data_IF_241180791486
#
_entry.id   IF_241180791486
#
_cell.length_a   1.000
_cell.length_b   1.000
_cell.length_c   1.000
_cell.angle_alpha   90.00
_cell.angle_beta   90.00
_cell.angle_gamma   90.00
#
_symmetry.space_group_name_H-M   'P 1'
#
loop_
_entity.id
_entity.type
_entity.pdbx_description
1 polymer ?
#
# COMPACT_ATOMS: atom_id res chain seq x y z
N UNK A 1 6.30 54.00 -4.46
CA UNK A 1 6.67 53.22 -3.05
C UNK A 1 5.59 52.59 -2.16
N UNK A 2 4.21 53.04 -1.99
CA UNK A 2 3.07 51.85 -1.78
C UNK A 2 2.80 50.80 -1.92
N UNK A 3 3.17 50.69 -3.56
CA UNK A 3 2.49 49.47 -4.17
C UNK A 3 2.94 48.00 -4.19
N UNK A 4 4.39 48.01 -3.48
CA UNK A 4 4.97 46.91 -3.57
C UNK A 4 4.85 46.13 -2.30
N UNK A 5 4.11 46.73 -1.68
CA UNK A 5 3.89 46.03 -0.06
C UNK A 5 2.42 45.36 -0.09
N UNK A 6 1.77 45.42 -0.60
CA UNK A 6 0.46 44.57 -0.88
C UNK A 6 0.65 42.74 -1.56
N UNK A 7 1.47 42.78 -2.17
CA UNK A 7 1.85 41.93 -2.96
C UNK A 7 2.54 40.03 -1.94
N UNK A 8 3.26 40.76 -1.03
CA UNK A 8 3.80 39.86 -0.08
C UNK A 8 2.51 39.38 0.95
N UNK A 9 1.48 39.69 0.83
CA UNK A 9 0.39 39.21 1.88
C UNK A 9 0.07 38.17 1.22
N UNK A 10 -0.53 37.96 -0.27
CA UNK A 10 -0.67 36.73 -1.39
C UNK A 10 0.14 35.41 -1.57
N UNK A 11 1.37 34.78 -0.52
CA UNK A 11 2.07 34.05 -0.77
C UNK A 11 1.96 32.79 0.66
N UNK A 12 1.57 33.40 1.56
CA UNK A 12 1.29 32.39 2.38
C UNK A 12 -0.02 32.29 3.17
N UNK A 13 -0.67 31.33 2.47
CA UNK A 13 -1.88 30.53 2.94
C UNK A 13 -1.31 29.97 4.43
N UNK A 14 -0.90 30.67 5.28
CA UNK A 14 -1.26 30.38 6.93
C UNK A 14 -2.48 29.44 6.89
N UNK A 15 -2.52 28.22 6.72
CA UNK A 15 -3.53 27.11 6.94
C UNK A 15 -4.69 28.03 8.03
N UNK A 16 -5.73 28.60 7.87
CA UNK A 16 -6.25 28.97 9.18
C UNK A 16 -7.11 27.86 9.63
N UNK A 17 -6.56 27.55 11.10
CA UNK A 17 -6.82 26.73 12.00
C UNK A 17 -8.47 26.77 12.12
N UNK A 18 -9.35 25.68 11.81
CA UNK A 18 -10.75 25.76 12.11
C UNK A 18 -10.83 25.64 13.72
N UNK A 19 -11.45 26.36 14.49
CA UNK A 19 -11.49 26.47 15.88
C UNK A 19 -11.75 24.97 16.50
N UNK A 20 -12.27 23.85 15.91
CA UNK A 20 -12.27 22.73 16.87
C UNK A 20 -10.68 21.76 16.11
N UNK A 21 -10.44 22.10 15.35
CA UNK A 21 -9.09 21.76 15.00
C UNK A 21 -8.25 20.60 15.96
N UNK A 22 -7.49 21.52 16.70
CA UNK A 22 -7.16 20.95 18.35
C UNK A 22 -7.89 20.15 19.26
N UNK A 23 -8.94 20.50 19.13
CA UNK A 23 -10.03 19.13 20.09
C UNK A 23 -10.40 17.91 18.85
N UNK A 24 -10.31 18.29 17.96
CA UNK A 24 -10.49 16.33 17.09
C UNK A 24 -9.69 15.99 16.59
N UNK A 25 -8.29 17.20 17.10
CA UNK A 25 -7.00 16.09 17.02
C UNK A 25 -6.63 15.14 18.03
N UNK A 26 -6.67 16.01 19.14
CA UNK A 26 -6.54 15.04 20.66
C UNK A 26 -7.20 14.08 20.92
N UNK A 27 -8.78 14.18 19.94
CA UNK A 27 -9.41 13.08 20.10
C UNK A 27 -9.63 12.14 19.14
N UNK A 28 -8.93 12.19 17.72
CA UNK A 28 -8.55 11.25 16.84
C UNK A 28 -7.86 10.66 17.21
N UNK A 29 -6.38 11.19 17.58
CA UNK A 29 -4.94 10.08 18.52
C UNK A 29 -5.34 9.69 19.17
N UNK A 30 -6.59 10.12 20.10
CA UNK A 30 -6.66 8.65 21.32
C UNK A 30 -7.48 8.01 21.16
N UNK A 31 -8.31 7.95 20.15
CA UNK A 31 -9.04 7.01 19.50
C UNK A 31 -8.74 6.24 18.63
N UNK A 32 -7.64 6.23 17.57
CA UNK A 32 -6.64 5.95 16.58
C UNK A 32 -5.27 5.20 17.23
N UNK A 33 -5.29 5.90 18.83
CA UNK A 33 -3.46 5.41 19.59
C UNK A 33 -4.78 3.60 19.81
N UNK A 34 -5.67 3.45 20.72
CA UNK A 34 -6.93 2.55 20.83
C UNK A 34 -6.99 1.68 19.49
N UNK A 35 -7.43 1.58 18.60
CA UNK A 35 -7.14 1.29 17.57
C UNK A 35 -6.11 0.24 17.15
N UNK A 36 -4.88 1.34 17.30
CA UNK A 36 -3.10 0.84 17.19
C UNK A 36 -2.81 -0.85 18.30
N UNK A 37 -3.42 -0.66 19.27
CA UNK A 37 -3.20 -0.98 20.41
C UNK A 37 -3.97 -2.80 20.20
N UNK A 38 -4.92 -2.78 19.42
CA UNK A 38 -5.51 -4.16 19.27
C UNK A 38 -4.87 -5.32 18.52
N UNK A 39 -3.87 -4.44 17.47
CA UNK A 39 -2.94 -5.75 16.96
C UNK A 39 -1.28 -5.62 17.67
N UNK A 40 -0.68 -6.33 17.43
CA UNK A 40 0.83 -6.68 18.14
C UNK A 40 1.38 -5.54 17.70
N UNK A 41 1.39 -5.08 15.84
CA UNK A 41 2.27 -4.71 14.97
C UNK A 41 1.88 -3.43 15.38
N UNK A 42 0.31 -2.76 15.95
CA UNK A 42 0.14 -1.72 15.77
C UNK A 42 0.75 -0.99 17.29
N UNK A 43 0.91 -2.09 18.65
CA UNK A 43 1.47 -1.95 19.47
C UNK A 43 2.90 -2.09 19.42
N UNK A 44 3.57 -2.81 18.84
CA UNK A 44 4.70 -2.81 18.91
C UNK A 44 5.14 -1.50 18.22
N UNK A 45 5.02 -1.11 17.23
CA UNK A 45 5.22 0.32 16.73
C UNK A 45 4.58 1.02 17.90
N UNK A 46 3.46 1.60 18.40
CA UNK A 46 3.52 2.66 19.27
C UNK A 46 4.99 2.72 20.23
N UNK A 47 4.85 1.26 20.90
CA UNK A 47 6.41 1.40 21.88
C UNK A 47 7.37 2.27 21.29
N UNK A 48 7.62 1.66 20.03
CA UNK A 48 8.82 2.15 19.18
C UNK A 48 8.68 3.68 19.12
N UNK A 49 7.97 4.03 18.83
CA UNK A 49 7.79 5.84 18.69
C UNK A 49 7.45 6.16 20.13
N UNK A 50 6.98 6.13 21.35
CA UNK A 50 7.08 6.56 22.56
C UNK A 50 8.53 5.98 22.59
N UNK A 51 9.27 5.59 22.48
CA UNK A 51 10.39 5.13 23.03
C UNK A 51 11.55 6.42 22.71
N UNK A 52 11.36 7.04 21.31
CA UNK A 52 12.02 8.05 20.93
C UNK A 52 11.04 9.49 21.76
N UNK A 53 10.53 9.82 22.77
CA UNK A 53 10.22 10.49 23.66
C UNK A 53 9.38 11.80 22.52
N UNK A 54 9.00 11.29 21.46
CA UNK A 54 8.38 12.16 20.30
C UNK A 54 6.89 12.78 20.61
N UNK A 55 6.25 14.01 20.26
CA UNK A 55 5.07 14.11 20.03
C UNK A 55 4.17 13.29 19.08
N UNK A 56 3.47 12.87 19.34
CA UNK A 56 2.12 12.40 17.92
C UNK A 56 2.38 13.68 17.43
N UNK A 57 2.06 13.11 15.77
CA UNK A 57 1.97 14.83 14.78
C UNK A 57 0.30 14.83 15.23
N UNK A 58 -0.15 16.01 14.85
CA UNK A 58 -1.43 16.46 15.03
C UNK A 58 -1.87 16.07 13.61
N UNK A 59 -3.40 15.71 13.91
CA UNK A 59 -4.49 14.86 13.09
C UNK A 59 -5.24 16.36 12.22
N UNK A 60 -5.11 17.04 11.10
CA UNK A 60 -6.22 17.44 10.55
C UNK A 60 -6.98 17.04 9.49
N UNK A 61 -7.90 17.66 9.16
CA UNK A 61 -8.91 17.51 7.62
C UNK A 61 -8.96 18.69 7.35
N UNK A 62 -8.46 18.28 5.46
CA UNK A 62 -8.63 19.38 4.99
C UNK A 62 -8.39 18.64 3.20
N UNK A 63 -9.30 19.68 2.52
CA UNK A 63 -9.67 19.09 1.33
C UNK A 63 -8.34 18.84 0.45
N UNK A 64 -7.68 18.67 -0.43
CA UNK A 64 -7.03 18.20 -1.34
C UNK A 64 -7.70 17.25 -2.84
N UNK A 65 -7.59 18.03 -3.86
CA UNK A 65 -7.88 17.32 -5.04
C UNK A 65 -6.88 16.58 -5.72
N UNK A 66 -5.30 16.08 -4.76
CA UNK A 66 -5.08 14.85 -4.95
C UNK A 66 -5.41 13.43 -4.76
N UNK A 67 -4.87 12.24 -5.32
CA UNK A 67 -5.64 11.08 -5.31
C UNK A 67 -4.95 10.12 -3.48
N UNK A 68 -3.95 10.73 -3.07
CA UNK A 68 -4.06 10.32 -1.83
C UNK A 68 -4.74 10.50 -0.32
N UNK A 69 -5.29 9.50 0.24
CA UNK A 69 -6.01 9.24 0.84
C UNK A 69 -6.04 10.33 2.30
N UNK A 70 -4.29 10.39 2.49
CA UNK A 70 -3.94 11.42 3.69
C UNK A 70 -2.94 11.56 3.23
N UNK A 71 -2.01 12.70 4.10
CA UNK A 71 -0.35 12.82 3.83
C UNK A 71 -0.11 13.36 5.29
N UNK A 72 1.10 13.19 5.47
CA UNK A 72 1.67 13.68 6.35
C UNK A 72 2.88 14.76 5.78
N UNK A 73 2.92 16.21 7.03
CA UNK A 73 3.97 17.15 6.49
C UNK A 73 4.50 17.25 7.18
N UNK A 74 5.91 17.21 7.00
CA UNK A 74 6.98 17.42 8.06
C UNK A 74 7.29 18.71 8.57
N UNK A 75 7.20 20.00 7.38
CA UNK A 75 6.80 21.37 8.27
C UNK A 75 6.05 21.69 9.35
N UNK A 76 5.52 21.06 9.41
CA UNK A 76 4.30 21.22 10.70
C UNK A 76 3.99 20.56 11.67
N UNK A 77 4.70 19.28 11.18
CA UNK A 77 4.76 17.43 12.03
C UNK A 77 2.84 17.45 12.13
N UNK A 78 2.07 17.34 10.94
CA UNK A 78 1.18 16.72 10.83
C UNK A 78 0.80 16.03 9.80
N UNK A 79 -0.19 15.13 9.96
CA UNK A 79 -0.76 14.27 9.33
C UNK A 79 -2.39 14.81 9.00
N UNK A 80 -2.64 15.17 7.36
CA UNK A 80 -3.38 15.37 6.64
C UNK A 80 -4.94 14.08 6.28
N UNK A 81 -6.02 14.17 6.72
CA UNK A 81 -6.71 13.30 5.97
C UNK A 81 -7.43 14.44 5.09
N UNK A 82 -7.63 13.67 3.83
CA UNK A 82 -7.92 14.40 2.70
C UNK A 82 -9.70 14.25 2.89
N UNK A 83 -10.64 15.45 2.92
CA UNK A 83 -12.03 15.30 3.32
C UNK A 83 -12.21 15.06 2.45
N UNK A 84 -11.89 15.12 0.65
CA UNK A 84 -12.60 14.26 -0.22
C UNK A 84 -13.63 13.14 -0.48
N UNK A 85 -12.22 12.15 0.35
CA UNK A 85 -12.05 10.40 0.98
C UNK A 85 -12.92 10.25 2.17
N UNK A 86 -13.36 11.55 2.98
CA UNK A 86 -14.03 11.38 4.20
C UNK A 86 -15.63 11.65 3.33
N UNK A 87 -15.71 12.03 2.61
CA UNK A 87 -17.07 12.38 2.28
C UNK A 87 -17.47 11.34 1.09
N UNK A 88 -16.56 10.90 0.14
CA UNK A 88 -16.68 9.25 -0.18
C UNK A 88 -17.59 8.08 0.98
N UNK A 89 -16.37 8.71 2.13
CA UNK A 89 -16.42 7.01 2.88
C UNK A 89 -17.92 7.36 3.51
N UNK A 90 -18.86 8.32 4.10
CA UNK A 90 -19.84 8.57 4.65
C UNK A 90 -20.55 8.96 3.67
N UNK A 91 -20.40 9.02 2.29
CA UNK A 91 -22.28 9.11 1.40
C UNK A 91 -21.98 10.39 1.86
N UNK A 92 -21.38 11.62 1.62
CA UNK A 92 -21.91 12.99 1.82
C UNK A 92 -21.10 13.78 0.92
N UNK A 93 -22.41 14.90 0.34
CA UNK A 93 -21.92 15.81 -0.65
C UNK A 93 -21.92 16.98 -0.05
N UNK A 94 -20.67 18.03 -0.43
CA UNK A 94 -20.69 19.33 -0.24
C UNK A 94 -20.71 19.64 0.79
N UNK A 95 -20.24 18.72 1.82
CA UNK A 95 -19.83 19.37 2.73
C UNK A 95 -18.15 20.15 3.26
N UNK A 96 -18.07 21.33 3.19
CA UNK A 96 -17.14 21.91 4.00
C UNK A 96 -16.03 21.37 4.83
N UNK A 97 -14.34 21.36 5.09
CA UNK A 97 -13.67 21.09 6.43
C UNK A 97 -14.24 21.04 7.61
N UNK A 98 -14.73 22.45 7.54
CA UNK A 98 -15.18 22.98 8.92
C UNK A 98 -16.47 21.83 8.99
N UNK A 99 -17.26 21.65 8.41
CA UNK A 99 -18.50 21.02 8.77
C UNK A 99 -18.14 19.58 9.00
N UNK A 100 -17.24 18.95 8.16
CA UNK A 100 -16.86 17.60 8.98
C UNK A 100 -15.79 17.81 10.08
N UNK A 101 -15.49 18.70 10.01
CA UNK A 101 -14.61 18.47 11.72
C UNK A 101 -15.42 18.78 12.51
N UNK A 102 -16.66 19.71 12.62
CA UNK A 102 -17.58 19.71 13.69
C UNK A 102 -18.28 18.55 14.10
N UNK A 103 -18.84 17.93 12.87
CA UNK A 103 -19.32 16.48 12.78
C UNK A 103 -18.81 15.45 13.68
N UNK A 104 -17.48 15.25 13.09
CA UNK A 104 -16.40 14.52 13.75
C UNK A 104 -15.98 14.77 15.46
N UNK A 105 -16.12 16.23 15.66
CA UNK A 105 -15.33 16.85 16.77
C UNK A 105 -17.39 16.30 17.85
N UNK A 106 -18.10 16.36 17.37
CA UNK A 106 -19.22 16.25 19.01
C UNK A 106 -20.10 14.98 18.30
N UNK A 107 -20.07 14.61 17.33
CA UNK A 107 -20.01 12.89 17.70
C UNK A 107 -19.25 12.32 17.60
N UNK A 108 -19.03 11.05 18.95
CA UNK A 108 -18.37 10.45 18.97
C UNK A 108 -18.62 9.30 18.02
N UNK A 109 -19.72 8.91 17.64
CA UNK A 109 -20.02 7.86 16.99
C UNK A 109 -19.86 7.29 15.54
N UNK A 110 -19.88 8.48 14.51
CA UNK A 110 -19.33 8.94 13.82
C UNK A 110 -17.76 9.20 13.61
N UNK A 111 -16.99 9.77 14.92
CA UNK A 111 -15.71 9.75 14.82
C UNK A 111 -14.84 8.40 14.65
N UNK A 112 -15.66 7.27 15.47
CA UNK A 112 -14.80 6.13 16.11
C UNK A 112 -15.24 5.45 14.88
N UNK A 113 -16.24 5.47 14.03
CA UNK A 113 -16.66 4.65 12.73
C UNK A 113 -15.58 5.33 11.48
N UNK A 114 -15.60 6.24 11.68
CA UNK A 114 -14.18 6.14 10.63
C UNK A 114 -12.68 5.91 11.23
N UNK A 115 -12.45 6.69 12.71
CA UNK A 115 -10.84 5.95 13.03
C UNK A 115 -10.95 4.23 12.75
N UNK A 116 -11.91 3.19 12.88
CA UNK A 116 -12.30 2.05 12.89
C UNK A 116 -11.45 2.03 11.26
N UNK A 117 -11.91 2.91 10.12
CA UNK A 117 -11.75 1.71 8.65
C UNK A 117 -10.41 3.22 8.33
N UNK A 118 -10.27 3.50 8.79
CA UNK A 118 -8.77 4.68 8.56
C UNK A 118 -7.63 4.38 9.60
N UNK A 119 -7.67 3.48 10.29
CA UNK A 119 -6.58 3.11 11.13
C UNK A 119 -5.49 2.88 10.46
N UNK A 120 -5.34 2.35 9.59
CA UNK A 120 -4.39 1.78 8.47
C UNK A 120 -3.13 3.02 7.54
N UNK A 121 -3.97 4.14 6.97
CA UNK A 121 -3.71 4.81 6.65
C UNK A 121 -3.64 5.57 7.74
N UNK A 122 -3.35 5.95 8.92
CA UNK A 122 -3.09 6.59 9.73
C UNK A 122 -2.07 6.26 10.12
N UNK A 123 -2.05 4.73 10.67
CA UNK A 123 -0.45 4.21 10.20
C UNK A 123 0.67 4.39 9.69
N UNK A 124 0.28 4.59 8.52
CA UNK A 124 1.09 4.45 7.14
C UNK A 124 1.87 5.74 7.66
N UNK A 125 0.98 7.00 7.84
CA UNK A 125 1.21 8.90 7.97
C UNK A 125 2.24 8.69 9.02
N UNK A 126 1.80 7.49 9.98
CA UNK A 126 2.74 7.82 11.34
C UNK A 126 3.73 7.18 11.14
N UNK A 127 4.08 5.93 10.23
CA UNK A 127 5.61 5.63 10.12
C UNK A 127 6.18 6.84 9.40
N UNK A 128 5.78 7.73 8.23
CA UNK A 128 6.46 9.09 7.62
C UNK A 128 6.61 9.95 8.73
N UNK A 129 6.05 10.23 10.06
CA UNK A 129 6.26 10.83 11.43
C UNK A 129 7.34 9.93 12.09
N UNK A 130 7.39 9.11 12.17
CA UNK A 130 8.71 8.19 13.12
C UNK A 130 9.85 8.35 12.29
N UNK A 131 9.67 8.14 10.79
CA UNK A 131 10.97 7.87 9.80
C UNK A 131 11.54 9.06 9.80
N UNK A 132 11.17 10.52 9.53
CA UNK A 132 11.72 11.56 9.90
C UNK A 132 12.35 12.20 10.97
N UNK A 133 11.90 11.57 12.16
CA UNK A 133 12.89 11.43 13.54
C UNK A 133 14.03 10.57 13.77
N UNK A 134 13.81 9.37 12.82
CA UNK A 134 15.05 8.15 12.53
C UNK A 134 16.15 8.37 11.93
N UNK A 135 15.70 9.09 10.29
CA UNK A 135 16.35 9.51 9.49
C UNK A 135 16.82 10.86 9.00
N UNK A 136 16.22 11.86 9.96
CA UNK A 136 16.58 13.31 9.94
C UNK A 136 16.32 13.99 8.63
N UNK A 137 16.31 15.15 8.47
CA UNK A 137 16.63 15.99 7.29
C UNK A 137 16.48 15.74 6.12
N UNK A 138 16.90 14.77 5.66
CA UNK A 138 17.34 13.86 4.28
C UNK A 138 16.78 13.31 4.01
N UNK A 139 15.31 12.72 4.37
CA UNK A 139 14.10 12.00 3.68
C UNK A 139 13.68 12.37 2.64
N UNK A 140 13.93 14.28 2.52
CA UNK A 140 13.41 15.30 1.63
C UNK A 140 14.60 15.74 1.00
N UNK A 141 15.02 15.18 -0.06
CA UNK A 141 15.92 16.12 -1.21
C UNK A 141 15.20 16.91 -2.93
N UNK A 142 15.27 17.93 -2.18
CA UNK A 142 14.82 18.76 -3.52
C UNK A 142 13.32 18.39 -4.02
N UNK A 143 12.32 18.61 -2.71
CA UNK A 143 11.18 18.06 -2.55
C UNK A 143 10.77 16.69 -3.37
N UNK A 144 11.92 15.65 -3.37
CA UNK A 144 11.76 14.49 -3.60
C UNK A 144 11.68 13.78 -2.50
N UNK A 145 11.04 12.41 -2.92
CA UNK A 145 11.06 11.33 -1.67
C UNK A 145 11.36 10.01 -2.27
N UNK A 146 12.18 9.77 -0.52
CA UNK A 146 13.15 8.41 -0.59
C UNK A 146 11.86 7.09 -0.91
N UNK A 147 12.05 6.67 -2.25
CA UNK A 147 11.04 5.28 -2.19
C UNK A 147 11.52 4.39 -0.92
N UNK A 148 12.56 3.94 -0.98
CA UNK A 148 13.10 2.93 0.36
C UNK A 148 11.94 3.45 1.60
N UNK A 149 11.76 4.30 1.75
CA UNK A 149 11.00 4.53 2.93
C UNK A 149 9.92 4.63 3.10
N UNK A 150 8.85 4.75 1.61
CA UNK A 150 7.81 4.24 1.14
C UNK A 150 7.51 2.56 1.77
N UNK A 151 8.52 1.74 1.48
CA UNK A 151 8.59 0.14 1.64
C UNK A 151 8.22 0.21 2.87
N UNK A 152 8.76 1.05 4.04
CA UNK A 152 8.57 0.58 5.18
C UNK A 152 7.51 1.05 5.93
N UNK A 153 6.90 2.08 5.21
CA UNK A 153 5.41 2.44 5.89
C UNK A 153 4.69 1.38 5.30
N UNK A 154 4.50 0.83 3.78
CA UNK A 154 3.63 -0.39 3.27
C UNK A 154 3.97 -1.63 3.77
N UNK A 155 5.30 -2.04 3.94
CA UNK A 155 5.08 -3.33 5.01
C UNK A 155 4.71 -3.39 6.89
N UNK A 156 5.05 -2.26 7.15
CA UNK A 156 4.34 -2.39 7.98
C UNK A 156 2.43 -2.16 8.55
N UNK A 157 2.02 -1.18 7.48
CA UNK A 157 0.68 -0.85 7.49
C UNK A 157 -0.35 -2.53 6.60
N UNK A 158 0.33 -3.25 5.93
CA UNK A 158 0.01 -4.50 5.45
C UNK A 158 0.21 -5.45 6.79
N UNK A 159 0.97 -5.41 7.59
CA UNK A 159 1.19 -6.40 8.74
C UNK A 159 -0.14 -5.88 9.67
N UNK A 160 -0.15 -4.78 9.80
CA UNK A 160 -1.39 -4.06 10.65
C UNK A 160 -2.43 -4.22 9.95
N UNK A 161 -2.24 -4.34 9.02
CA UNK A 161 -3.61 -4.66 8.51
C UNK A 161 -4.33 -6.07 8.53
N UNK A 162 -3.12 -6.69 8.04
CA UNK A 162 -3.80 -8.45 7.94
C UNK A 162 -4.33 -8.99 9.81
N UNK A 163 -3.44 -8.72 10.90
CA UNK A 163 -3.45 -8.67 11.95
C UNK A 163 -5.29 -8.28 12.20
N UNK A 164 -5.47 -6.89 12.20
CA UNK A 164 -6.77 -6.30 11.68
C UNK A 164 -8.00 -7.51 11.41
N UNK A 165 -7.60 -7.55 9.93
CA UNK A 165 -8.50 -8.66 9.41
C UNK A 165 -8.92 -9.76 10.02
N UNK A 166 -7.76 -10.45 10.59
CA UNK A 166 -7.55 -11.76 11.31
C UNK A 166 -8.42 -11.62 12.76
N UNK A 167 -8.29 -9.80 13.17
CA UNK A 167 -8.82 -10.07 14.30
C UNK A 167 -10.87 -10.03 14.08
N UNK A 168 -10.79 -9.48 12.82
CA UNK A 168 -12.62 -9.28 12.48
C UNK A 168 -12.39 -10.10 11.33
N UNK A 169 -12.75 -11.09 11.26
CA UNK A 169 -12.29 -12.23 10.54
C UNK A 169 -13.91 -12.11 9.38
N UNK A 170 -15.07 -11.65 10.44
CA UNK A 170 -16.38 -11.51 9.74
C UNK A 170 -16.34 -10.35 9.43
N UNK A 171 -15.72 -9.22 9.15
CA UNK A 171 -15.67 -8.07 8.42
C UNK A 171 -15.11 -8.60 6.74
N UNK A 172 -13.77 -9.26 7.20
CA UNK A 172 -13.26 -9.62 6.16
C UNK A 172 -14.03 -10.86 5.13
N UNK A 173 -14.55 -11.53 5.88
CA UNK A 173 -15.39 -12.19 4.68
C UNK A 173 -16.55 -11.60 3.94
N UNK A 174 -17.30 -10.40 4.76
CA UNK A 174 -18.31 -9.62 3.85
C UNK A 174 -17.36 -8.91 2.94
N UNK A 175 -16.15 -8.59 3.38
CA UNK A 175 -15.13 -8.00 1.94
C UNK A 175 -15.43 -9.19 0.68
N UNK A 176 -14.99 -9.99 1.12
CA UNK A 176 -14.53 -11.13 -0.21
C UNK A 176 -16.20 -11.11 -0.63
N UNK A 177 -16.88 -11.70 -0.10
CA UNK A 177 -18.22 -11.48 -0.57
C UNK A 177 -18.56 -10.64 -1.36
N UNK A 178 -18.15 -9.19 -1.66
CA UNK A 178 -18.68 -8.46 -2.17
C UNK A 178 -19.83 -7.19 -1.33
N UNK A 179 -20.04 -7.93 0.05
CA UNK A 179 -21.12 -7.36 0.96
C UNK A 179 -20.93 -6.32 1.34
N UNK A 180 -19.34 -5.79 1.68
CA UNK A 180 -19.15 -4.27 2.21
C UNK A 180 -18.06 -4.29 1.28
N UNK A 181 -17.88 -2.62 1.30
CA UNK A 181 -16.62 -2.08 0.68
C UNK A 181 -16.68 -0.63 1.33
N UNK A 182 -15.31 -0.25 1.26
CA UNK A 182 -14.99 0.78 1.62
C UNK A 182 -13.57 1.57 1.54
N UNK A 183 -13.82 2.55 0.94
CA UNK A 183 -12.02 3.13 0.45
C UNK A 183 -11.05 3.21 0.88
N UNK A 184 -10.94 2.95 2.15
CA UNK A 184 -9.99 2.56 3.06
C UNK A 184 -9.66 1.89 3.34
N UNK A 185 -10.68 0.64 3.40
CA UNK A 185 -10.14 -0.96 3.34
C UNK A 185 -9.98 -1.26 1.85
N UNK A 186 -10.32 -0.81 0.77
CA UNK A 186 -10.38 -1.23 0.05
C UNK A 186 -8.78 -1.02 -1.17
N UNK A 187 -8.47 -0.13 -0.07
CA UNK A 187 -6.77 0.41 -0.74
C UNK A 187 -6.04 -0.63 -0.21
N UNK A 188 -5.75 -1.46 0.83
CA UNK A 188 -5.07 -2.25 1.46
C UNK A 188 -5.39 -3.86 1.05
N UNK A 189 -6.65 -4.08 0.70
CA UNK A 189 -7.24 -5.71 0.97
C UNK A 189 -6.51 -6.13 -0.40
N UNK A 190 -6.17 -5.52 -1.67
CA UNK A 190 -5.61 -6.29 -2.73
C UNK A 190 -3.76 -5.99 -2.31
N UNK A 191 -3.21 -5.32 -1.45
CA UNK A 191 -1.78 -5.61 -0.90
C UNK A 191 -1.56 -7.02 -0.68
N UNK A 192 -2.71 -7.65 -0.08
CA UNK A 192 -2.38 -9.13 0.62
C UNK A 192 -1.62 -9.86 0.18
N UNK A 193 -2.20 -10.00 -1.34
CA UNK A 193 -1.82 -11.22 -2.49
C UNK A 193 -0.39 -10.40 -2.66
N UNK A 194 -0.18 -9.24 -3.33
CA UNK A 194 0.69 -8.82 -3.59
C UNK A 194 2.35 -9.15 -2.73
N UNK A 195 1.86 -8.65 -1.76
CA UNK A 195 3.04 -8.87 -0.96
C UNK A 195 3.57 -10.02 -0.52
N UNK A 196 2.67 -11.17 -0.94
CA UNK A 196 2.89 -12.88 -0.65
C UNK A 196 3.26 -13.69 -1.70
N UNK A 197 3.28 -12.88 -2.66
CA UNK A 197 3.54 -13.16 -4.14
C UNK A 197 5.19 -13.25 -4.65
N UNK A 198 5.22 -12.22 -4.44
CA UNK A 198 6.73 -11.94 -5.18
C UNK A 198 7.05 -9.78 -4.18
N UNK A 199 8.29 -9.94 -3.27
CA UNK A 199 8.65 -9.00 -2.86
C UNK A 199 9.25 -7.76 -3.83
N UNK A 200 9.96 -8.06 -5.04
CA UNK A 200 10.73 -7.50 -6.59
C UNK A 200 9.29 -7.06 -7.27
N UNK A 201 8.23 -7.72 -6.96
CA UNK A 201 7.05 -7.31 -7.91
C UNK A 201 6.38 -6.33 -7.08
N UNK A 202 6.16 -6.60 -5.72
CA UNK A 202 5.55 -5.81 -5.04
C UNK A 202 6.34 -4.39 -4.35
N UNK A 203 8.04 -4.56 -4.16
CA UNK A 203 8.73 -3.04 -4.42
C UNK A 203 8.30 -2.64 -6.19
N UNK A 204 8.53 -2.98 -7.05
CA UNK A 204 8.26 -2.53 -8.23
C UNK A 204 6.75 -1.99 -8.63
N UNK A 205 5.64 -2.44 -8.26
CA UNK A 205 4.57 -1.94 -7.72
C UNK A 205 4.77 -0.23 -7.28
N UNK A 206 4.70 -0.16 -5.95
CA UNK A 206 5.09 1.07 -5.27
C UNK A 206 5.97 1.67 -6.07
N UNK A 207 6.99 1.21 -6.57
CA UNK A 207 8.09 2.51 -7.50
C UNK A 207 6.97 2.59 -8.80
N UNK A 208 6.24 1.90 -9.62
CA UNK A 208 5.95 2.63 -10.59
C UNK A 208 4.42 3.70 -10.20
N UNK A 209 3.59 3.45 -9.02
CA UNK A 209 2.77 4.30 -8.07
C UNK A 209 3.31 5.59 -8.32
N UNK A 210 4.82 5.67 -7.57
CA UNK A 210 5.18 6.98 -7.14
C UNK A 210 6.08 7.55 -8.04
N UNK A 211 6.80 7.22 -9.34
CA UNK A 211 7.14 7.68 -10.42
C UNK A 211 6.66 8.36 -11.59
N UNK A 212 5.29 7.54 -11.23
CA UNK A 212 4.30 8.89 -12.08
C UNK A 212 3.21 9.47 -11.53
N UNK A 213 3.30 9.55 -9.71
CA UNK A 213 2.49 10.37 -8.74
C UNK A 213 3.10 11.47 -8.95
N UNK A 214 4.44 11.65 -8.51
CA UNK A 214 5.77 11.93 -7.55
C UNK A 214 6.81 12.14 -8.48
N UNK A 215 7.10 13.37 -9.70
CA UNK A 215 7.90 13.89 -10.44
C UNK A 215 9.59 13.70 -9.83
N UNK A 216 9.68 13.23 -8.71
CA UNK A 216 10.96 13.68 -7.58
C UNK A 216 11.16 12.07 -6.80
N UNK A 217 11.43 11.10 -7.39
CA UNK A 217 11.99 9.94 -6.99
C UNK A 217 13.33 10.14 -6.61
N UNK A 218 14.04 9.72 -5.60
CA UNK A 218 15.95 9.81 -4.78
C UNK A 218 16.03 8.46 -4.82
N UNK A 219 16.47 7.35 -5.05
CA UNK A 219 17.27 6.63 -4.70
C UNK A 219 18.11 6.47 -3.36
N UNK A 220 18.56 6.00 -2.06
CA UNK A 220 19.26 5.89 -1.46
C UNK A 220 20.89 5.92 -1.52
N UNK A 221 21.17 4.91 -2.95
CA UNK A 221 21.55 4.65 -3.28
C UNK A 221 22.58 5.38 -4.31
N UNK A 222 22.02 5.96 -5.04
CA UNK A 222 22.45 6.79 -6.03
C UNK A 222 22.75 8.03 -5.49
N UNK A 223 21.94 8.97 -4.27
CA UNK A 223 22.31 9.68 -3.41
C UNK A 223 23.24 9.54 -2.75
N UNK A 224 23.61 8.85 -2.28
CA UNK A 224 25.22 8.26 -1.23
C UNK A 224 26.21 8.69 -2.43
N UNK A 225 26.17 7.81 -3.71
CA UNK A 225 27.03 8.40 -4.85
C UNK A 225 27.39 9.28 -5.03
N UNK A 226 26.58 10.20 -5.67
CA UNK A 226 26.62 12.40 -5.64
C UNK A 226 26.69 12.72 -4.84
N UNK A 227 26.34 12.29 -3.55
CA UNK A 227 26.95 13.09 -2.19
C UNK A 227 28.75 12.90 -1.83
N UNK A 228 29.04 11.74 -2.13
CA UNK A 228 30.21 11.22 -1.98
C UNK A 228 31.27 11.62 -3.23
N UNK A 229 30.65 11.84 -4.05
CA UNK A 229 31.02 12.79 -5.18
C UNK A 229 31.52 14.51 -4.70
N UNK A 230 30.02 14.74 -4.35
CA UNK A 230 30.25 16.41 -3.96
C UNK A 230 31.26 16.72 -2.48
N UNK A 231 31.21 16.11 -1.67
CA UNK A 231 31.96 15.81 -0.79
C UNK A 231 33.36 15.60 -1.03
N UNK A 232 34.00 14.92 -1.97
CA UNK A 232 35.26 14.85 -2.30
C UNK A 232 35.75 16.21 -3.03
N UNK A 233 34.76 17.03 -4.00
CA UNK A 233 34.59 17.64 -4.74
C UNK A 233 35.26 19.08 -3.86
N UNK A 234 33.85 19.29 -2.83
CA UNK A 234 33.91 20.21 -1.84
C UNK A 234 35.15 20.17 -1.06
N UNK A 235 35.69 18.91 -0.35
CA UNK A 235 37.18 18.87 0.03
C UNK A 235 38.31 20.04 -0.94
N UNK A 236 38.35 19.78 -2.10
CA UNK A 236 39.52 20.32 -2.58
C UNK A 236 39.18 22.06 -2.73
N UNK A 237 37.75 22.34 -3.11
CA UNK A 237 37.42 23.82 -3.03
C UNK A 237 37.36 24.25 -2.02
N UNK A 238 36.58 23.87 -0.56
CA UNK A 238 37.43 24.09 1.01
C UNK A 238 38.53 24.62 1.15
N UNK A 239 39.38 23.47 1.29
CA UNK A 239 40.49 23.79 0.88
C UNK A 239 41.61 24.85 0.25
N UNK A 240 41.30 24.96 -0.85
CA UNK A 240 41.59 25.89 -1.77
C UNK A 240 41.51 27.04 -1.05
N UNK A 241 40.21 27.48 -0.24
CA UNK A 241 39.97 28.66 -0.01
C UNK A 241 39.63 28.85 1.19
N UNK A 242 40.23 27.83 2.07
CA UNK A 242 40.62 28.10 3.38
C UNK A 242 39.60 27.94 4.31
N UNK A 243 38.41 27.41 4.07
CA UNK A 243 36.99 27.52 4.06
C UNK A 243 36.94 25.95 5.15
N UNK A 244 37.53 25.51 5.74
CA UNK A 244 37.34 23.82 6.46
C UNK A 244 36.53 23.44 7.01
N UNK A 245 35.57 24.92 7.10
CA UNK A 245 34.14 24.25 8.10
C UNK A 245 32.85 23.73 7.46
N UNK A 246 33.06 24.31 6.55
CA UNK A 246 32.19 24.01 5.36
C UNK A 246 32.40 22.13 4.79
N UNK A 247 33.31 21.84 4.64
CA UNK A 247 33.84 20.54 4.16
C UNK A 247 33.40 19.42 5.49
N UNK A 248 33.46 19.93 6.98
CA UNK A 248 33.26 19.06 7.70
C UNK A 248 31.74 19.53 7.83
N UNK A 249 30.86 20.35 8.00
CA UNK A 249 29.51 20.19 7.59
C UNK A 249 29.27 19.20 6.41
N UNK A 250 29.66 19.14 5.31
CA UNK A 250 29.03 18.24 4.46
C UNK A 250 29.68 16.77 4.68
N UNK A 251 30.78 16.63 5.42
CA UNK A 251 31.01 15.56 5.61
C UNK A 251 30.06 14.55 6.71
N UNK A 252 29.32 15.37 7.89
CA UNK A 252 28.67 14.87 8.90
C UNK A 252 27.38 14.50 7.95
N UNK A 253 27.10 15.15 7.48
CA UNK A 253 25.48 14.81 6.49
C UNK A 253 26.35 13.59 5.04
N UNK A 254 26.89 13.62 4.81
CA UNK A 254 27.06 12.28 4.34
C UNK A 254 27.18 10.93 5.47
N UNK A 255 28.22 10.97 6.51
CA UNK A 255 27.84 10.00 7.38
C UNK A 255 26.93 9.86 7.87
N UNK A 256 25.08 10.81 7.72
CA UNK A 256 24.46 10.51 8.18
C UNK A 256 24.06 9.69 7.34
N UNK A 257 23.56 10.06 5.96
CA UNK A 257 23.41 9.70 4.57
C UNK A 257 23.26 7.99 4.96
N UNK A 258 24.97 7.79 4.92
CA UNK A 258 25.02 6.44 5.14
C UNK A 258 24.77 5.68 6.18
N UNK A 259 24.58 6.06 7.53
CA UNK A 259 23.94 5.48 8.75
C UNK A 259 22.12 5.05 8.17
N UNK A 260 21.74 5.75 7.89
CA UNK A 260 20.49 5.82 6.75
C UNK A 260 20.54 4.96 6.45
N UNK A 261 20.95 4.79 5.14
CA UNK A 261 20.91 3.80 4.25
C UNK A 261 21.37 2.34 5.00
N UNK A 262 21.86 2.13 6.00
CA UNK A 262 22.57 1.14 6.41
C UNK A 262 21.47 0.47 7.28
N UNK A 263 21.21 1.49 8.02
CA UNK A 263 19.62 0.89 9.45
C UNK A 263 18.74 0.38 8.76
N UNK A 264 18.34 0.80 7.40
CA UNK A 264 17.07 0.77 5.91
C UNK A 264 17.55 -0.35 5.14
N UNK A 265 19.06 -0.78 4.80
CA UNK A 265 19.17 -2.04 4.23
C UNK A 265 19.42 -2.89 5.01
N UNK A 266 19.74 -3.07 6.50
CA UNK A 266 19.40 -3.60 8.01
C UNK A 266 18.01 -3.91 7.85
N UNK A 267 16.89 -3.41 8.10
CA UNK A 267 15.92 -3.54 8.28
C UNK A 267 14.87 -4.63 7.29
N UNK A 268 15.06 -4.06 6.10
CA UNK A 268 14.75 -4.91 4.64
C UNK A 268 15.18 -6.04 4.73
N UNK A 269 16.84 -5.88 5.48
CA UNK A 269 17.75 -8.04 5.09
C UNK A 269 17.13 -8.43 6.02
N UNK A 270 16.49 -7.95 7.14
CA UNK A 270 15.95 -8.78 8.45
C UNK A 270 14.30 -9.04 8.24
N UNK A 271 13.75 -7.93 7.95
CA UNK A 271 12.23 -8.49 6.91
C UNK A 271 12.07 -9.49 5.89
N UNK A 272 13.05 -9.27 5.39
CA UNK A 272 13.16 -10.46 3.61
C UNK A 272 13.46 -11.95 4.86
N UNK A 273 14.42 -12.33 5.49
CA UNK A 273 15.02 -13.17 6.10
C UNK A 273 14.14 -13.91 7.00
N UNK A 274 13.58 -13.23 8.26
CA UNK A 274 12.96 -13.40 9.31
C UNK A 274 11.53 -12.53 9.53
N UNK A 275 11.19 -12.41 8.60
CA UNK A 275 9.42 -12.06 9.27
C UNK A 275 8.53 -12.29 7.51
N UNK A 276 9.35 -11.97 6.65
CA UNK A 276 8.33 -12.02 5.26
C UNK A 276 7.80 -13.27 5.17
N UNK A 277 8.88 -14.48 4.95
CA UNK A 277 8.52 -15.79 5.27
C UNK A 277 7.26 -16.20 5.55
N UNK A 278 7.29 -15.91 7.02
CA UNK A 278 6.54 -16.36 7.99
C UNK A 278 5.03 -15.86 7.76
N UNK A 279 4.89 -14.10 7.66
CA UNK A 279 3.76 -13.28 7.63
C UNK A 279 3.10 -13.87 6.08
N UNK A 280 3.74 -14.11 4.49
CA UNK A 280 2.84 -14.48 3.72
C UNK A 280 2.48 -15.55 3.47
N UNK A 281 3.12 -16.87 4.14
CA UNK A 281 2.81 -17.88 5.02
C UNK A 281 1.22 -18.12 5.41
N UNK A 282 1.40 -16.86 6.55
CA UNK A 282 0.02 -16.72 7.40
C UNK A 282 -0.84 -16.09 7.07
N UNK A 283 -0.43 -15.15 6.15
CA UNK A 283 -1.25 -14.38 4.98
C UNK A 283 -1.77 -15.13 4.17
N UNK A 284 -1.72 -16.36 3.05
CA UNK A 284 -2.22 -16.74 2.25
C UNK A 284 -3.02 -17.99 3.02
N UNK A 285 -2.21 -18.74 4.26
CA UNK A 285 -3.23 -19.62 4.90
C UNK A 285 -4.60 -19.11 5.09
N UNK A 286 -4.61 -17.61 6.02
CA UNK A 286 -6.08 -16.73 6.02
C UNK A 286 -6.50 -16.62 4.83
N UNK A 287 -6.04 -16.07 3.54
CA UNK A 287 -7.06 -15.82 2.59
C UNK A 287 -7.45 -17.31 2.12
N UNK A 288 -6.93 -18.26 1.94
CA UNK A 288 -7.08 -19.45 1.35
C UNK A 288 -8.60 -19.93 2.22
N UNK A 289 -8.34 -19.77 4.11
CA UNK A 289 -9.77 -20.27 4.58
C UNK A 289 -10.64 -19.20 4.56
N UNK A 290 -10.34 -18.30 4.35
CA UNK A 290 -11.48 -17.19 4.52
C UNK A 290 -12.23 -16.92 3.19
N UNK A 291 -11.32 -17.50 1.71
CA UNK A 291 -12.02 -17.52 0.50
C UNK A 291 -12.44 -18.19 0.56
N UNK A 292 -12.40 -19.45 0.59
CA UNK A 292 -12.99 -20.64 0.91
C UNK A 292 -14.67 -20.58 1.50
N UNK A 293 -14.69 -20.32 3.06
CA UNK A 293 -15.99 -19.66 3.58
C UNK A 293 -16.53 -18.60 2.83
N UNK A 294 -16.12 -17.59 2.37
CA UNK A 294 -16.54 -16.97 1.04
C UNK A 294 -16.90 -17.28 -0.02
N UNK A 295 -16.68 -18.45 -0.42
CA UNK A 295 -16.67 -18.94 -1.69
C UNK A 295 -16.21 -17.65 -3.05
N UNK A 296 -14.77 -17.05 -2.50
CA UNK A 296 -14.07 -15.90 -3.33
C UNK A 296 -13.51 -17.11 -4.21
N UNK A 297 -13.44 -17.45 -5.05
CA UNK A 297 -13.06 -18.52 -6.00
C UNK A 297 -11.56 -18.22 -6.09
N UNK A 298 -11.53 -16.88 -6.71
CA UNK A 298 -10.00 -15.94 -7.34
C UNK A 298 -9.45 -16.03 -6.11
N UNK A 299 -9.61 -15.63 -4.63
CA UNK A 299 -8.54 -15.37 -3.77
C UNK A 299 -8.40 -16.98 -3.70
N UNK A 300 -9.29 -17.80 -3.57
CA UNK A 300 -9.04 -19.40 -2.97
C UNK A 300 -8.26 -20.14 -3.86
N UNK A 301 -8.17 -19.64 -5.44
CA UNK A 301 -7.09 -20.26 -6.04
C UNK A 301 -6.06 -19.88 -6.46
N UNK A 302 -5.96 -18.28 -6.07
CA UNK A 302 -4.11 -17.47 -6.31
C UNK A 302 -3.49 -17.53 -4.73
N UNK A 303 -4.38 -17.74 -3.62
CA UNK A 303 -3.89 -18.06 -2.48
C UNK A 303 -3.36 -19.32 -2.47
N UNK A 304 -3.87 -20.42 -2.77
CA UNK A 304 -3.59 -21.77 -3.10
C UNK A 304 -2.26 -22.17 -4.36
N UNK A 305 -2.59 -21.52 -4.63
CA UNK A 305 -1.34 -21.88 -6.02
C UNK A 305 -0.09 -20.86 -5.21
N UNK A 306 -0.16 -19.50 -4.54
CA UNK A 306 1.14 -18.66 -4.38
C UNK A 306 1.78 -20.02 -2.74
N UNK A 307 1.10 -20.70 -2.71
CA UNK A 307 1.43 -21.69 -1.09
C UNK A 307 1.50 -22.66 -1.84
N UNK A 308 1.72 -23.26 -3.11
CA UNK A 308 2.68 -24.18 -3.84
C UNK A 308 3.76 -23.93 -4.35
N UNK A 309 3.44 -22.60 -4.95
CA UNK A 309 4.38 -22.25 -5.61
C UNK A 309 5.78 -21.68 -4.67
N UNK A 310 5.47 -21.11 -3.75
CA UNK A 310 6.78 -21.12 -3.04
C UNK A 310 6.53 -21.86 -1.55
N UNK A 311 6.33 -23.57 -1.73
CA UNK A 311 6.28 -24.12 -0.84
C UNK A 311 7.79 -24.55 -0.27
N UNK A 312 8.44 -24.60 -0.85
CA UNK A 312 10.24 -24.03 -0.47
C UNK A 312 10.07 -23.21 0.56
N UNK A 313 9.78 -21.86 0.21
CA UNK A 313 10.24 -20.74 1.14
C UNK A 313 9.56 -20.88 2.83
N UNK A 314 8.02 -21.24 2.61
CA UNK A 314 7.38 -21.22 3.44
C UNK A 314 7.22 -22.63 3.92
N UNK A 315 7.77 -23.46 3.83
CA UNK A 315 7.75 -24.86 4.10
C UNK A 315 6.39 -25.36 4.40
N UNK A 316 5.39 -25.42 3.60
CA UNK A 316 4.31 -25.80 3.13
C UNK A 316 3.86 -26.89 2.91
N UNK A 317 3.31 -27.67 3.83
CA UNK A 317 2.84 -28.94 4.16
C UNK A 317 1.16 -29.38 3.77
N UNK A 318 0.36 -29.75 2.85
CA UNK A 318 -0.47 -29.99 2.93
C UNK A 318 -1.21 -30.75 3.94
N UNK A 319 -1.85 -30.62 4.33
CA UNK A 319 -2.43 -31.15 5.60
C UNK A 319 -4.22 -31.57 4.87
N UNK A 320 -4.88 -32.57 5.71
CA UNK A 320 -6.25 -33.00 5.16
C UNK A 320 -6.95 -32.22 4.88
N UNK A 321 -7.37 -31.38 5.82
CA UNK A 321 -8.66 -30.34 5.75
C UNK A 321 -8.13 -29.25 4.01
N UNK A 322 -7.30 -28.78 4.33
CA UNK A 322 -6.45 -27.97 2.80
C UNK A 322 -6.82 -28.92 1.74
N UNK A 323 -6.50 -30.42 1.48
CA UNK A 323 -6.65 -31.00 0.69
C UNK A 323 -8.57 -31.31 0.71
N UNK A 324 -9.22 -31.61 1.57
CA UNK A 324 -10.76 -31.25 1.21
C UNK A 324 -11.23 -30.09 0.78
N UNK A 325 -10.90 -29.01 1.31
CA UNK A 325 -11.72 -27.64 0.95
C UNK A 325 -10.86 -27.74 -0.78
N UNK A 326 -9.80 -27.60 -0.72
CA UNK A 326 -9.22 -27.92 -2.27
C UNK A 326 -10.34 -28.43 -2.93
N UNK A 327 -10.72 -29.92 -2.79
CA UNK A 327 -11.44 -30.65 -3.79
C UNK A 327 -13.16 -30.31 -3.66
N UNK A 328 -13.53 -29.99 -3.10
CA UNK A 328 -14.66 -29.08 -2.52
C UNK A 328 -14.90 -27.92 -3.68
N UNK A 329 -13.93 -26.60 -3.29
CA UNK A 329 -14.16 -25.83 -4.31
C UNK A 329 -13.67 -26.18 -5.57
N UNK A 330 -12.66 -26.87 -6.09
CA UNK A 330 -12.66 -27.32 -7.17
C UNK A 330 -13.64 -27.64 -7.94
N UNK A 331 -15.05 -28.64 -7.41
CA UNK A 331 -16.05 -29.03 -7.90
C UNK A 331 -17.08 -28.44 -8.15
N UNK A 332 -17.20 -27.44 -6.84
CA UNK A 332 -18.35 -26.07 -6.74
C UNK A 332 -17.84 -24.96 -7.84
N UNK A 333 -16.31 -25.27 -8.15
CA UNK A 333 -16.16 -23.91 -9.14
C UNK A 333 -16.51 -24.01 -10.89
N UNK A 334 -16.30 -25.38 -11.22
CA UNK A 334 -16.49 -26.25 -12.10
C UNK A 334 -17.90 -25.93 -12.47
N UNK A 335 -18.77 -26.06 -11.44
CA UNK A 335 -20.73 -25.88 -11.51
C UNK A 335 -20.70 -24.30 -12.04
N UNK A 336 -20.08 -23.27 -10.75
CA UNK A 336 -20.06 -21.86 -10.49
C UNK A 336 -19.82 -21.60 -12.28
N UNK A 337 -19.20 -21.50 -12.59
CA UNK A 337 -17.98 -20.50 -13.37
C UNK A 337 -19.08 -20.42 -14.99
N UNK A 338 -19.45 -21.83 -15.39
CA UNK A 338 -20.35 -22.38 -16.34
C UNK A 338 -21.61 -20.93 -16.31
N UNK A 339 -21.84 -20.40 -15.71
CA UNK A 339 -23.19 -19.46 -15.26
C UNK A 339 -22.49 -18.03 -14.64
N UNK A 340 -21.26 -17.67 -14.79
CA UNK A 340 -20.68 -16.58 -14.67
C UNK A 340 -20.74 -15.69 -16.41
N UNK A 341 -21.65 -14.28 -16.08
CA UNK A 341 -22.12 -13.69 -17.38
C UNK A 341 -20.90 -13.07 -17.56
N UNK A 342 -20.07 -11.78 -16.65
CA UNK A 342 -19.35 -11.36 -17.00
C UNK A 342 -18.24 -11.93 -17.76
N UNK A 343 -17.41 -11.78 -18.98
CA UNK A 343 -16.69 -12.09 -19.59
C UNK A 343 -15.22 -11.75 -18.79
N UNK A 344 -15.23 -10.78 -18.40
CA UNK A 344 -13.89 -10.34 -17.48
C UNK A 344 -13.49 -10.78 -16.52
N UNK A 345 -14.73 -11.30 -15.58
CA UNK A 345 -14.57 -11.42 -14.42
C UNK A 345 -14.17 -13.31 -14.55
N UNK A 346 -14.72 -13.90 -15.68
CA UNK A 346 -14.74 -15.38 -15.94
C UNK A 346 -13.64 -15.35 -16.39
N UNK A 347 -12.68 -14.44 -17.21
CA UNK A 347 -11.37 -14.57 -17.54
C UNK A 347 -10.47 -14.47 -16.81
N UNK A 348 -10.76 -13.92 -15.34
CA UNK A 348 -9.99 -13.88 -14.01
C UNK A 348 -10.06 -14.90 -13.52
N UNK A 349 -11.33 -15.45 -12.87
CA UNK A 349 -11.82 -16.64 -12.79
C UNK A 349 -11.06 -18.19 -12.79
N UNK A 350 -10.82 -18.38 -14.72
CA UNK A 350 -10.28 -19.23 -15.28
C UNK A 350 -9.12 -19.23 -15.29
N UNK A 351 -8.61 -18.14 -15.60
CA UNK A 351 -6.85 -18.18 -14.92
C UNK A 351 -6.27 -18.46 -13.95
N UNK A 352 -6.57 -17.96 -12.23
CA UNK A 352 -6.73 -18.20 -11.01
C UNK A 352 -6.69 -19.89 -11.45
N UNK A 353 -7.62 -20.58 -11.66
CA UNK A 353 -7.94 -22.14 -11.86
C UNK A 353 -6.90 -22.73 -12.62
N UNK A 354 -6.76 -22.03 -13.84
CA UNK A 354 -5.73 -22.81 -14.67
C UNK A 354 -4.46 -22.63 -14.24
N UNK A 355 -4.07 -21.50 -13.43
CA UNK A 355 -2.60 -21.02 -12.60
C UNK A 355 -2.38 -22.91 -11.46
N UNK A 356 -3.44 -22.86 -10.81
CA UNK A 356 -3.90 -23.10 -9.69
C UNK A 356 -3.75 -25.00 -10.10
N UNK A 357 -4.62 -25.25 -11.78
CA UNK A 357 -4.46 -26.75 -11.95
C UNK A 357 -2.97 -27.24 -12.54
N UNK A 358 -2.05 -26.50 -13.28
CA UNK A 358 -0.86 -26.13 -13.65
C UNK A 358 0.05 -26.71 -12.67
N UNK A 359 -0.29 -25.71 -11.38
CA UNK A 359 1.14 -26.02 -9.90
C UNK A 359 0.81 -26.99 -9.68
N UNK A 360 -0.47 -27.87 -9.49
CA UNK A 360 -0.69 -29.10 -8.92
C UNK A 360 -0.90 -30.49 -10.02
N UNK A 361 0.16 -30.23 -11.28
CA UNK A 361 -0.45 -31.37 -12.38
C UNK A 361 -1.58 -32.11 -12.42
N UNK A 362 -2.51 -31.18 -12.45
CA UNK A 362 -3.52 -31.33 -13.00
C UNK A 362 -4.22 -30.99 -14.21
N UNK A 363 -4.86 -31.49 -14.38
CA UNK A 363 -5.40 -31.11 -16.49
C UNK A 363 -6.23 -30.29 -15.80
N UNK A 364 -6.51 -28.83 -17.13
CA UNK A 364 -7.85 -28.24 -17.18
C UNK A 364 -9.05 -29.14 -17.33
N UNK A 365 -10.17 -29.05 -17.33
CA UNK A 365 -11.18 -29.62 -17.72
C UNK A 365 -11.80 -29.21 -18.54
N UNK A 366 -12.08 -30.40 -19.51
CA UNK A 366 -12.27 -30.21 -20.85
C UNK A 366 -13.04 -29.43 -21.34
N UNK A 367 -14.50 -29.52 -20.31
CA UNK A 367 -15.62 -29.22 -20.25
C UNK A 367 -15.57 -27.88 -20.02
N UNK A 368 -14.52 -27.30 -19.64
CA UNK A 368 -14.51 -25.73 -19.10
C UNK A 368 -13.61 -25.07 -20.69
N UNK A 369 -12.91 -25.85 -21.43
CA UNK A 369 -11.82 -24.84 -22.82
C UNK A 369 -12.35 -24.32 -23.27
N UNK A 370 -13.87 -24.41 -24.16
CA UNK A 370 -14.59 -23.68 -25.25
C UNK A 370 -14.77 -22.21 -24.08
N UNK A 371 -15.21 -22.49 -22.60
CA UNK A 371 -15.56 -21.19 -21.87
C UNK A 371 -14.37 -20.55 -21.98
N UNK A 372 -13.16 -20.62 -21.36
CA UNK A 372 -12.38 -20.69 -21.75
C UNK A 372 -11.59 -19.68 -22.43
N UNK A 373 -11.50 -20.64 -23.77
CA UNK A 373 -11.26 -19.77 -25.55
C UNK A 373 -12.02 -18.84 -25.28
N UNK A 374 -13.22 -18.62 -25.36
CA UNK A 374 -14.16 -17.34 -25.63
C UNK A 374 -13.86 -15.96 -24.43
N UNK A 375 -13.83 -16.57 -23.24
CA UNK A 375 -13.66 -15.49 -22.65
C UNK A 375 -12.02 -14.78 -22.32
N UNK A 376 -11.17 -15.39 -22.83
CA UNK A 376 -10.23 -15.07 -22.85
C UNK A 376 -9.82 -14.23 -24.22
N UNK A 377 -10.25 -14.43 -25.06
CA UNK A 377 -10.57 -13.93 -26.82
C UNK A 377 -11.28 -12.50 -26.53
N UNK A 378 -12.54 -12.69 -25.86
CA UNK A 378 -13.50 -11.19 -25.46
C UNK A 378 -12.30 -10.27 -24.67
N UNK A 379 -11.98 -10.88 -23.81
CA UNK A 379 -10.95 -10.22 -22.30
C UNK A 379 -9.87 -9.11 -23.30
N UNK A 380 -9.22 -10.38 -24.46
CA UNK A 380 -7.69 -9.86 -25.03
C UNK A 380 -8.40 -9.04 -25.76
N UNK A 381 -9.15 -8.70 -26.60
CA UNK A 381 -9.76 -7.46 -27.84
C UNK A 381 -10.24 -6.42 -26.52
N UNK A 382 -11.01 -6.53 -25.44
CA UNK A 382 -11.28 -5.21 -24.72
C UNK A 382 -9.54 -4.77 -24.47
N UNK A 383 -9.12 -5.55 -23.52
CA UNK A 383 -7.59 -4.92 -22.83
C UNK A 383 -7.16 -4.11 -24.00
N UNK A 384 -6.18 -5.03 -25.07
CA UNK A 384 -5.87 -4.56 -26.06
C UNK A 384 -5.92 -3.29 -26.70
N UNK A 385 -7.21 -2.98 -26.89
CA UNK A 385 -8.16 -1.66 -27.15
C UNK A 385 -7.78 -0.53 -26.11
N UNK A 386 -8.01 -1.12 -24.82
CA UNK A 386 -7.80 0.11 -24.20
C UNK A 386 -6.04 0.41 -22.96
N UNK A 387 -5.34 -0.61 -23.52
CA UNK A 387 -3.86 -0.50 -23.35
C UNK A 387 -3.18 0.97 -23.57
N UNK A 388 -3.40 1.50 -24.71
CA UNK A 388 -2.90 2.99 -25.65
C UNK A 388 -3.75 3.78 -24.82
N UNK A 389 -4.67 3.47 -23.67
CA UNK A 389 -5.50 4.95 -23.51
C UNK A 389 -5.62 4.96 -22.10
N UNK A 390 -5.50 3.92 -21.64
CA UNK A 390 -4.67 3.46 -19.97
C UNK A 390 -4.06 4.54 -19.30
N UNK A 391 -4.56 5.76 -18.75
CA UNK A 391 -3.46 6.57 -18.10
C UNK A 391 -2.64 5.76 -16.70
N UNK A 392 -3.52 5.26 -16.12
CA UNK A 392 -3.18 4.10 -14.98
C UNK A 392 -1.68 3.14 -15.20
N UNK A 393 -0.85 3.33 -14.76
CA UNK A 393 0.54 2.44 -15.35
C UNK A 393 0.07 1.66 -14.52
N UNK A 394 -0.10 1.11 -13.77
CA UNK A 394 -0.23 -0.16 -12.68
C UNK A 394 -1.63 -1.20 -13.77
N UNK A 395 -2.54 -0.25 -13.66
CA UNK A 395 -3.08 -1.06 -14.88
C UNK A 395 -3.12 -1.39 -16.53
N UNK A 396 -1.92 -0.58 -16.81
CA UNK A 396 -1.94 -0.87 -17.79
C UNK A 396 -0.88 -1.80 -17.94
N UNK A 397 0.00 -2.02 -16.89
CA UNK A 397 1.19 -3.10 -16.51
C UNK A 397 0.00 -4.39 -16.65
N UNK A 398 -1.08 -4.27 -15.75
CA UNK A 398 -2.03 -5.50 -15.27
C UNK A 398 -2.75 -5.65 -16.67
N UNK A 399 -2.72 -4.85 -17.70
CA UNK A 399 -3.22 -5.61 -18.83
C UNK A 399 -2.73 -6.11 -19.71
N UNK A 400 -1.38 -5.90 -19.81
CA UNK A 400 -0.19 -6.84 -20.35
C UNK A 400 -0.27 -7.99 -20.23
N UNK A 401 -0.30 -8.05 -18.41
CA UNK A 401 0.20 -9.20 -18.13
C UNK A 401 -1.11 -10.08 -18.06
N UNK A 402 -2.17 -9.90 -18.66
CA UNK A 402 -3.15 -10.95 -18.64
C UNK A 402 -3.10 -10.76 -20.54
N UNK A 403 -2.88 -10.40 -21.45
CA UNK A 403 -2.75 -10.08 -22.54
C UNK A 403 -1.35 -11.36 -23.26
N UNK A 404 -0.36 -11.32 -22.09
CA UNK A 404 0.74 -12.47 -22.28
C UNK A 404 0.44 -13.43 -22.01
N UNK A 405 -0.67 -13.49 -20.87
CA UNK A 405 -0.91 -14.97 -20.18
C UNK A 405 -1.84 -15.38 -21.88
N UNK A 406 -2.89 -14.74 -21.89
CA UNK A 406 -4.43 -15.12 -22.86
C UNK A 406 -3.20 -15.68 -24.17
N UNK A 407 -2.03 -14.69 -24.69
CA UNK A 407 -1.76 -15.03 -25.86
C UNK A 407 -0.86 -16.59 -25.67
N UNK A 408 -0.21 -16.80 -24.61
CA UNK A 408 0.76 -18.13 -24.40
C UNK A 408 -0.73 -19.14 -24.52
N UNK A 409 -1.67 -19.42 -23.69
CA UNK A 409 -3.01 -20.13 -23.64
C UNK A 409 -3.40 -20.31 -25.13
N UNK A 410 -3.38 -19.21 -26.10
CA UNK A 410 -4.02 -19.64 -27.05
C UNK A 410 -3.30 -18.78 -28.18
N UNK A 411 -2.53 -19.27 -29.13
CA UNK A 411 -1.27 -19.21 -29.70
C UNK A 411 -2.06 -17.93 -30.96
N UNK A 412 -3.47 -18.35 -31.70
CA UNK A 412 -3.81 -17.60 -32.49
C UNK A 412 -4.38 -16.72 -32.39
N UNK A 413 -4.53 -15.70 -31.10
CA UNK A 413 -4.21 -14.22 -30.83
C UNK A 413 -3.06 -13.50 -30.80
N UNK A 414 -1.72 -14.42 -31.60
CA UNK A 414 -0.68 -13.64 -31.67
C UNK A 414 -0.43 -13.03 -33.53
N UNK A 415 -1.53 -13.50 -33.81
CA UNK A 415 -1.92 -13.14 -35.29
C UNK A 415 -2.58 -11.59 -35.52
#
# INVERSE_FOLDING_TARGET
MLLKLILILFSFSRSFGYEFDLGLSKKLTRDYIKQLNKTETGKDFYKKYKKEKKKFPKIYLRYSNDDGLAWYEKKSDRIYFNSKYIMIFFDIENYTDKRIIEVLYFSSDTRKEFVKYSDVVYLHELVHSFQDFRYGDSRYYKNGLFLELEYEAYLISDMYFFEKMKNDKELFIKILKGEYSDIYTAEYTGALLSISESMDDYKNNIELRYTNEINAYVSLNDEEIKRKFKLEENKIISYARGDKENFEEEKIDYEKLKKQKDDYLSFIENFYKNVWPDFSYNVLRFLFNTSFEARNYYSFFNSAYLLEKNKSVYKFEKDKDFAAKEAMIYLEFIDYIKNEKNYERASSLLMSFEKFCEINKKEFPEGLIGLRNENYKKTYLKYSNKIETEKDVLKRKYYQEMLEYFRSKLPELSQ
#
